data_IF_467004101269
#
_entry.id   IF_467004101269
#
_cell.length_a   1.000
_cell.length_b   1.000
_cell.length_c   1.000
_cell.angle_alpha   90.00
_cell.angle_beta   90.00
_cell.angle_gamma   90.00
#
_symmetry.space_group_name_H-M   'P 1'
#
loop_
_entity.id
_entity.type
_entity.pdbx_description
1 polymer ?
#
# COMPACT_ATOMS: atom_id res chain seq x y z
N UNK A 1 -22.34 -12.28 4.38
CA UNK A 1 -23.18 -11.62 3.83
C UNK A 1 -23.35 -10.66 4.86
N UNK A 2 -23.19 -9.24 4.93
CA UNK A 2 -23.68 -8.47 6.38
C UNK A 2 -24.91 -8.58 6.38
N UNK A 3 -25.65 -8.94 7.69
CA UNK A 3 -27.42 -8.37 8.00
C UNK A 3 -27.57 -6.98 8.00
N UNK A 4 -28.60 -6.92 7.60
CA UNK A 4 -29.15 -5.40 8.45
C UNK A 4 -29.09 -4.84 8.89
N UNK A 5 -29.14 -5.79 10.62
CA UNK A 5 -28.67 -5.34 12.11
C UNK A 5 -27.30 -5.04 12.02
N UNK A 6 -26.33 -5.83 11.38
CA UNK A 6 -24.89 -5.71 11.47
C UNK A 6 -24.71 -4.70 11.05
N UNK A 7 -25.19 -3.76 9.88
CA UNK A 7 -24.70 -2.65 9.27
C UNK A 7 -25.58 -1.63 10.25
N UNK A 8 -26.53 -1.77 10.94
CA UNK A 8 -27.23 -0.87 11.80
C UNK A 8 -26.54 -0.78 12.98
N UNK A 9 -26.26 -1.86 13.59
CA UNK A 9 -25.11 -1.75 14.62
C UNK A 9 -23.54 -0.71 14.44
N UNK A 10 -23.28 -1.20 13.21
CA UNK A 10 -21.68 -0.42 13.01
C UNK A 10 -22.10 0.86 13.06
N UNK A 11 -23.25 1.41 12.42
CA UNK A 11 -23.71 2.51 11.63
C UNK A 11 -23.75 3.57 12.90
N UNK A 12 -24.58 2.72 14.24
CA UNK A 12 -25.11 3.14 15.81
C UNK A 12 -23.49 3.37 16.44
N UNK A 13 -22.84 2.44 16.26
CA UNK A 13 -20.92 2.79 16.95
C UNK A 13 -20.67 3.87 16.19
N UNK A 14 -20.89 3.90 14.99
CA UNK A 14 -19.28 4.79 14.16
C UNK A 14 -20.44 6.50 14.41
N UNK A 15 -21.76 6.31 14.76
CA UNK A 15 -22.44 7.93 15.15
C UNK A 15 -22.25 8.21 16.85
N UNK A 16 -22.03 6.96 17.45
CA UNK A 16 -21.69 7.24 18.82
C UNK A 16 -20.08 7.35 19.51
N UNK A 17 -18.73 7.54 18.05
CA UNK A 17 -17.96 7.82 18.33
C UNK A 17 -17.78 9.17 18.61
N UNK A 18 -17.18 10.07 19.65
CA UNK A 18 -17.15 11.82 19.43
C UNK A 18 -16.11 12.02 18.21
N UNK A 19 -16.40 12.82 17.10
CA UNK A 19 -15.68 12.91 16.23
C UNK A 19 -14.90 14.20 17.08
N UNK A 20 -13.27 14.09 16.72
CA UNK A 20 -12.18 14.47 17.46
C UNK A 20 -11.90 15.15 16.15
N UNK A 21 -12.09 16.48 16.38
CA UNK A 21 -11.21 17.58 15.50
C UNK A 21 -9.92 17.48 14.60
N UNK A 22 -10.21 17.84 14.02
CA UNK A 22 -8.65 17.31 12.80
C UNK A 22 -7.49 18.05 13.78
N UNK A 23 -8.43 19.22 14.27
CA UNK A 23 -7.04 20.44 14.56
C UNK A 23 -6.61 19.50 15.93
N UNK A 24 -7.28 19.16 16.61
CA UNK A 24 -6.36 18.32 18.18
C UNK A 24 -5.41 17.39 17.85
N UNK A 25 -5.38 16.98 16.41
CA UNK A 25 -5.02 15.44 16.29
C UNK A 25 -3.34 16.27 16.13
N UNK A 26 -2.17 15.43 16.66
CA UNK A 26 -1.03 16.04 16.94
C UNK A 26 -0.66 15.92 14.82
N UNK A 27 0.08 16.75 14.80
CA UNK A 27 0.47 16.89 13.16
C UNK A 27 0.85 15.13 12.85
N UNK A 28 0.71 14.42 12.02
CA UNK A 28 1.74 13.57 11.62
C UNK A 28 3.12 13.87 11.42
N UNK A 29 3.65 13.28 12.50
CA UNK A 29 5.40 13.18 12.26
C UNK A 29 5.81 12.87 10.72
N UNK A 30 5.95 13.72 10.16
CA UNK A 30 6.99 13.25 8.30
C UNK A 30 7.30 11.94 8.55
N UNK A 31 6.50 10.76 7.90
CA UNK A 31 7.86 9.99 8.49
C UNK A 31 9.30 10.13 7.53
N UNK A 32 10.69 9.82 8.46
CA UNK A 32 11.74 10.64 8.35
C UNK A 32 12.01 9.79 6.37
N UNK A 33 12.46 10.81 5.63
CA UNK A 33 12.92 10.33 4.21
C UNK A 33 13.87 9.37 4.24
N UNK A 34 13.27 8.36 3.03
CA UNK A 34 13.92 7.54 2.66
C UNK A 34 15.39 7.74 3.04
N UNK A 35 15.98 6.94 3.73
CA UNK A 35 17.76 7.17 4.15
C UNK A 35 18.54 6.69 3.07
N UNK A 36 19.30 7.00 2.91
CA UNK A 36 20.68 6.18 2.08
C UNK A 36 20.58 4.48 2.66
N UNK A 37 20.81 4.35 4.15
CA UNK A 37 19.88 2.55 4.45
C UNK A 37 19.07 2.40 3.83
N UNK A 38 17.64 2.73 3.13
CA UNK A 38 16.84 2.49 2.56
C UNK A 38 17.15 2.06 0.76
N UNK A 39 18.04 2.79 0.73
CA UNK A 39 18.21 2.39 -0.95
C UNK A 39 19.55 0.93 -0.89
N UNK A 40 20.58 1.30 0.18
CA UNK A 40 21.26 -0.32 0.50
C UNK A 40 20.27 -1.72 1.23
N UNK A 41 19.09 -1.94 1.53
CA UNK A 41 18.42 -2.64 1.79
C UNK A 41 17.59 -2.94 0.51
N UNK A 42 17.25 -2.02 0.06
CA UNK A 42 16.59 -2.47 -1.20
C UNK A 42 17.51 -2.52 -2.39
N UNK A 43 18.79 -2.33 -2.14
CA UNK A 43 19.66 -2.97 -3.10
C UNK A 43 19.80 -4.88 -2.97
N UNK A 44 19.58 -5.15 -1.72
CA UNK A 44 19.75 -6.86 -1.49
C UNK A 44 18.16 -7.07 -1.27
N UNK A 45 17.30 -6.43 -1.50
CA UNK A 45 15.80 -7.51 -1.76
C UNK A 45 15.42 -8.06 -3.35
N UNK A 46 15.06 -9.32 -3.20
CA UNK A 46 15.07 -9.64 -4.32
C UNK A 46 14.99 -9.10 -5.88
N UNK A 47 16.19 -9.12 -6.68
CA UNK A 47 15.91 -8.27 -7.60
C UNK A 47 14.74 -8.61 -8.74
N UNK A 48 14.12 -9.43 -8.29
CA UNK A 48 12.54 -9.45 -9.11
C UNK A 48 11.34 -8.50 -9.18
N UNK A 49 11.20 -7.92 -7.22
CA UNK A 49 10.49 -7.12 -6.87
C UNK A 49 11.24 -5.31 -7.46
N UNK A 50 12.69 -5.64 -7.59
CA UNK A 50 13.14 -4.12 -8.09
C UNK A 50 12.57 -4.12 -9.75
N UNK A 51 12.82 -5.53 -10.90
CA UNK A 51 12.63 -5.07 -11.89
C UNK A 51 10.47 -4.83 -12.29
N UNK A 52 9.70 -5.67 -11.52
CA UNK A 52 8.90 -5.50 -11.63
C UNK A 52 8.22 -3.93 -11.42
N UNK A 53 8.75 -3.73 -10.03
CA UNK A 53 8.70 -2.20 -9.55
C UNK A 53 9.09 -1.15 -11.05
N UNK A 54 10.16 -1.33 -11.55
CA UNK A 54 10.45 -0.46 -12.80
C UNK A 54 9.76 -0.24 -13.63
N UNK A 55 9.19 -2.06 -13.81
CA UNK A 55 8.54 -2.14 -15.59
C UNK A 55 7.13 -1.75 -15.40
N UNK A 56 6.07 -2.01 -14.04
CA UNK A 56 4.84 -1.46 -13.49
C UNK A 56 4.51 -0.47 -12.79
N UNK A 57 5.28 0.06 -12.26
CA UNK A 57 4.95 0.94 -11.04
C UNK A 57 5.88 1.86 -10.77
N UNK A 58 6.65 2.42 -11.32
CA UNK A 58 7.38 3.56 -10.93
C UNK A 58 7.27 5.10 -12.67
N UNK A 59 6.28 4.57 -13.37
CA UNK A 59 5.38 5.65 -13.95
C UNK A 59 5.00 6.20 -13.79
N UNK A 60 3.97 5.99 -12.35
CA UNK A 60 3.17 6.52 -11.54
C UNK A 60 3.45 7.11 -10.35
N UNK A 61 4.36 5.70 -9.80
CA UNK A 61 4.70 6.46 -7.97
C UNK A 61 6.44 6.84 -8.05
N UNK A 62 6.83 6.87 -9.25
CA UNK A 62 8.21 7.86 -9.28
C UNK A 62 9.39 6.31 -8.34
N UNK A 63 10.46 6.60 -9.17
CA UNK A 63 11.50 6.49 -8.19
C UNK A 63 11.79 6.79 -6.46
N UNK A 64 11.36 7.79 -6.38
CA UNK A 64 11.43 8.60 -5.03
C UNK A 64 10.27 7.71 -4.20
N UNK A 65 9.58 7.59 -4.86
CA UNK A 65 8.15 7.07 -3.99
C UNK A 65 7.30 8.27 -3.86
N UNK A 66 7.36 9.72 -4.18
CA UNK A 66 6.98 10.50 -4.89
C UNK A 66 6.27 10.84 -5.68
N UNK A 67 5.14 10.86 -5.55
CA UNK A 67 4.42 10.81 -7.65
C UNK A 67 4.96 12.36 -7.86
N UNK A 68 5.27 12.95 -8.88
CA UNK A 68 5.02 14.13 -8.94
C UNK A 68 3.67 14.53 -9.98
N UNK A 69 3.13 13.48 -10.34
CA UNK A 69 2.12 13.62 -11.19
C UNK A 69 0.81 12.81 -10.65
N UNK A 70 0.27 12.27 -9.60
CA UNK A 70 -0.44 11.76 -8.96
C UNK A 70 -0.39 11.36 -7.46
N UNK A 71 -0.55 12.93 -6.80
CA UNK A 71 -0.64 12.85 -5.46
C UNK A 71 -0.34 12.01 -4.55
N UNK A 72 -1.65 11.30 -4.83
CA UNK A 72 -1.97 10.30 -3.91
C UNK A 72 -1.05 8.68 -4.50
N UNK A 73 -0.85 8.88 -5.40
CA UNK A 73 0.64 8.12 -5.94
C UNK A 73 1.67 7.84 -4.87
N UNK A 74 1.91 8.56 -4.05
CA UNK A 74 3.03 8.91 -3.17
C UNK A 74 3.13 7.69 -2.25
N UNK A 75 4.13 7.03 -2.36
CA UNK A 75 4.12 5.54 -1.46
C UNK A 75 4.80 6.36 0.08
N UNK A 76 5.95 7.47 0.08
CA UNK A 76 6.70 7.82 0.94
C UNK A 76 5.54 7.63 2.14
N UNK A 77 5.99 7.93 3.19
CA UNK A 77 4.95 8.35 4.75
C UNK A 77 3.66 7.71 4.59
N UNK A 78 3.18 6.64 3.75
CA UNK A 78 2.12 6.11 3.92
C UNK A 78 1.56 4.76 5.04
N UNK A 79 0.96 4.73 5.50
CA UNK A 79 0.76 3.93 6.81
C UNK A 79 0.56 2.62 6.36
N UNK A 80 0.25 1.89 4.87
CA UNK A 80 -0.17 0.76 4.51
C UNK A 80 1.44 0.25 3.84
N UNK A 81 1.97 0.87 3.49
CA UNK A 81 3.80 1.07 3.04
C UNK A 81 4.57 0.91 4.16
N UNK A 82 3.94 1.18 5.57
CA UNK A 82 4.61 1.35 6.60
C UNK A 82 4.87 -0.05 7.89
N UNK A 83 3.34 -0.63 7.36
CA UNK A 83 3.07 -1.72 7.58
C UNK A 83 3.97 -3.10 7.45
N UNK A 84 4.82 -3.58 8.42
CA UNK A 84 5.65 -4.72 7.83
C UNK A 84 4.79 -5.95 7.67
N UNK A 85 3.12 -6.53 7.83
CA UNK A 85 2.70 -6.85 7.45
C UNK A 85 2.54 -7.14 5.77
N UNK A 86 3.10 -6.08 5.27
CA UNK A 86 2.67 -5.66 3.85
C UNK A 86 0.89 -6.12 3.40
N UNK A 87 0.04 -6.40 4.06
CA UNK A 87 -1.22 -6.88 3.58
C UNK A 87 -1.85 -5.90 2.78
N UNK A 88 -1.86 -4.43 3.17
CA UNK A 88 -2.57 -3.97 2.38
C UNK A 88 -1.89 -3.37 1.27
N UNK A 89 -1.19 -3.59 0.80
CA UNK A 89 0.25 -3.65 0.00
C UNK A 89 -0.28 -4.51 -1.45
N UNK A 90 -0.30 -5.46 -0.43
CA UNK A 90 -0.42 -6.74 -1.65
C UNK A 90 -2.14 -6.73 -1.58
N UNK A 91 -2.94 -6.27 -1.74
CA UNK A 91 -3.99 -6.36 -1.76
C UNK A 91 -4.76 -5.42 -2.76
N UNK A 92 -4.26 -4.18 -2.55
CA UNK A 92 -4.18 -3.26 -4.11
C UNK A 92 -3.26 -3.34 -4.65
N UNK A 93 -1.64 -4.15 -4.94
CA UNK A 93 -1.51 -4.76 -5.90
C UNK A 93 -1.90 -6.17 -6.61
N UNK A 94 -3.10 -6.61 -5.78
CA UNK A 94 -3.80 -7.85 -6.20
C UNK A 94 -4.71 -7.37 -7.20
N UNK A 95 -6.07 -6.49 -6.32
CA UNK A 95 -7.19 -5.96 -6.86
C UNK A 95 -7.17 -4.57 -7.30
N UNK A 96 -6.34 -4.33 -7.08
CA UNK A 96 -5.88 -2.33 -7.60
C UNK A 96 -6.54 -1.56 -6.41
N UNK A 97 -6.67 -0.19 -7.13
CA UNK A 97 -7.56 0.75 -5.82
C UNK A 97 -8.46 1.69 -6.93
N UNK A 98 -9.32 2.20 -6.23
CA UNK A 98 -10.25 3.14 -7.41
C UNK A 98 -10.28 3.96 -6.03
N UNK A 99 -10.00 5.37 -6.78
CA UNK A 99 -10.29 6.60 -5.48
C UNK A 99 -11.25 7.82 -6.66
N UNK A 100 -12.28 8.14 -5.90
CA UNK A 100 -13.02 8.72 -6.68
C UNK A 100 -12.70 10.36 -5.82
N UNK A 101 -12.97 11.73 -6.27
CA UNK A 101 -12.79 12.64 -5.57
C UNK A 101 -14.16 13.85 -5.93
N UNK A 102 -13.96 14.90 -5.56
CA UNK A 102 -15.08 15.88 -6.40
C UNK A 102 -15.05 16.10 -7.66
N UNK A 103 -13.36 16.29 -7.92
CA UNK A 103 -13.29 16.72 -8.96
C UNK A 103 -12.47 15.58 -9.48
N UNK A 104 -11.91 14.68 -9.37
CA UNK A 104 -10.74 13.87 -10.28
C UNK A 104 -11.30 12.04 -9.77
N UNK A 105 -10.46 11.50 -10.69
CA UNK A 105 -10.65 10.15 -10.97
C UNK A 105 -9.07 9.67 -10.56
N UNK A 106 -8.70 8.56 -9.42
CA UNK A 106 -7.26 8.11 -9.88
C UNK A 106 -7.50 6.40 -9.76
N UNK A 107 -7.20 5.85 -10.14
CA UNK A 107 -6.86 4.32 -10.57
C UNK A 107 -5.87 3.82 -10.72
N UNK A 108 -5.65 3.17 -9.64
CA UNK A 108 -4.49 1.96 -9.75
C UNK A 108 -5.16 1.21 -10.48
N UNK A 109 -4.77 -0.10 -11.41
CA UNK A 109 -4.65 -1.10 -11.88
C UNK A 109 -4.68 -2.37 -11.24
N UNK A 110 -5.53 -3.13 -11.18
CA UNK A 110 -4.89 -4.52 -10.77
C UNK A 110 -3.99 -5.70 -11.36
N UNK A 111 -3.16 -5.69 -10.55
CA UNK A 111 -1.90 -6.31 -11.72
C UNK A 111 -2.19 -8.17 -10.76
N UNK A 112 -3.20 -8.91 -10.41
CA UNK A 112 -3.29 -10.03 -9.69
C UNK A 112 -3.39 -11.46 -10.85
N UNK A 113 -3.34 -10.51 -11.86
CA UNK A 113 -3.20 -11.72 -13.20
C UNK A 113 -2.36 -11.29 -13.72
N UNK A 114 -1.51 -10.84 -13.58
CA UNK A 114 -0.42 -10.18 -14.60
C UNK A 114 0.93 -10.36 -14.12
N UNK A 115 0.98 -11.05 -13.02
CA UNK A 115 2.28 -11.33 -12.08
C UNK A 115 1.84 -12.63 -11.03
N UNK A 116 3.06 -13.91 -11.17
CA UNK A 116 2.93 -15.00 -10.35
C UNK A 116 3.06 -14.28 -8.90
N UNK A 117 2.83 -15.35 -8.06
CA UNK A 117 2.37 -15.13 -6.46
C UNK A 117 4.19 -14.48 -6.21
N UNK A 118 5.49 -15.74 -6.40
CA UNK A 118 6.22 -15.00 -6.15
C UNK A 118 7.21 -13.47 -6.66
N UNK A 119 6.37 -13.16 -7.77
CA UNK A 119 6.82 -11.48 -8.16
C UNK A 119 5.68 -10.51 -7.13
N UNK A 120 4.62 -10.98 -7.02
CA UNK A 120 3.94 -9.92 -5.99
C UNK A 120 4.29 -9.96 -4.69
N UNK A 121 5.07 -11.19 -4.36
CA UNK A 121 5.92 -11.01 -3.21
C UNK A 121 7.00 -10.30 -2.88
N UNK A 122 7.84 -10.49 -4.15
CA UNK A 122 8.83 -9.76 -4.12
C UNK A 122 8.49 -8.35 -4.22
N UNK A 123 8.18 -7.98 -4.90
CA UNK A 123 7.42 -6.76 -5.09
C UNK A 123 6.89 -6.16 -4.00
N UNK A 124 6.16 -6.46 -3.27
CA UNK A 124 5.41 -6.13 -1.90
C UNK A 124 6.79 -6.03 -0.67
N UNK A 125 7.56 -6.82 -0.82
CA UNK A 125 8.63 -6.80 0.19
C UNK A 125 9.86 -5.59 -0.40
N UNK A 126 10.14 -5.66 -1.91
CA UNK A 126 10.59 -4.07 -1.87
C UNK A 126 10.27 -2.51 -2.03
N UNK A 127 8.70 -2.83 -2.21
CA UNK A 127 7.97 -1.87 -2.03
C UNK A 127 8.35 -1.19 0.02
N UNK A 128 8.12 -2.26 0.76
CA UNK A 128 7.81 -1.90 1.85
C UNK A 128 9.16 -1.38 2.67
N UNK A 129 10.16 -2.37 2.02
CA UNK A 129 11.94 -1.94 2.14
C UNK A 129 12.64 -0.56 1.44
N UNK A 130 12.12 -0.22 0.63
CA UNK A 130 12.57 0.54 0.17
C UNK A 130 11.72 2.03 0.10
N UNK A 131 10.39 1.94 0.85
CA UNK A 131 9.57 3.34 1.16
C UNK A 131 8.53 3.30 2.04
N UNK A 132 9.05 2.15 3.24
CA UNK A 132 8.66 1.81 4.51
C UNK A 132 9.53 2.30 5.50
N UNK A 133 8.61 1.88 6.88
CA UNK A 133 9.33 2.51 8.06
C UNK A 133 10.75 0.92 7.85
N UNK A 134 9.64 -0.32 7.61
CA UNK A 134 10.08 -1.21 7.83
C UNK A 134 10.60 -2.62 6.67
N UNK A 135 11.11 -3.48 6.37
CA UNK A 135 10.70 -4.35 5.17
C UNK A 135 10.05 -5.57 5.64
N UNK A 136 8.80 -5.60 5.14
CA UNK A 136 8.38 -7.30 5.08
C UNK A 136 8.71 -8.39 4.91
N UNK A 137 8.50 -9.55 4.89
CA UNK A 137 8.59 -10.74 4.76
C UNK A 137 7.49 -11.59 4.04
N UNK A 138 7.06 -11.16 3.07
CA UNK A 138 5.72 -11.83 2.81
C UNK A 138 6.40 -13.07 1.50
N UNK A 139 5.83 -13.97 2.37
CA UNK A 139 6.32 -14.94 0.61
C UNK A 139 4.72 -15.19 -0.24
N UNK A 140 5.60 -16.12 -1.32
CA UNK A 140 4.59 -16.39 -2.34
C UNK A 140 3.28 -17.45 -1.83
N UNK A 141 3.54 -18.10 -1.02
CA UNK A 141 2.23 -19.01 -0.17
C UNK A 141 1.61 -18.05 0.60
N UNK A 142 1.63 -17.12 0.92
CA UNK A 142 0.88 -15.66 1.61
C UNK A 142 0.28 -15.37 0.10
N UNK A 143 1.02 -14.76 -0.76
CA UNK A 143 -0.22 -14.20 -1.55
C UNK A 143 -1.05 -15.33 -2.25
N UNK A 144 -0.83 -16.62 -2.45
CA UNK A 144 -1.73 -17.90 -2.75
C UNK A 144 -3.02 -17.26 -2.01
N UNK A 145 -2.77 -17.48 -0.42
CA UNK A 145 -3.86 -17.17 0.28
C UNK A 145 -4.92 -16.25 0.32
N UNK A 146 -4.06 -14.45 0.39
CA UNK A 146 -4.67 -13.60 0.18
C UNK A 146 -5.52 -13.71 -1.20
N UNK A 147 -4.99 -14.10 -2.21
CA UNK A 147 -5.83 -14.38 -3.78
C UNK A 147 -6.84 -15.32 -3.71
N UNK A 148 -7.10 -16.29 -2.51
CA UNK A 148 -8.10 -16.90 -2.78
C UNK A 148 -9.55 -16.88 -1.78
N UNK A 149 -8.66 -15.49 -1.10
CA UNK A 149 -9.71 -14.54 -0.54
C UNK A 149 -10.60 -13.12 -1.39
N UNK A 150 -10.22 -13.31 -2.64
CA UNK A 150 -10.61 -11.90 -3.63
C UNK A 150 -11.42 -12.83 -4.61
#
# INVERSE_FOLDING_TARGET
MLFRSDIMAIVTYVRSVSAVATSDLPEPKASPAPSSYAEGVAANVDPIGKAVYAGACAGCHDWSGVSPVIPYATLTGVRSVNDPTATNVVQIILSGAHRQFSDARTTMPAFGSAYSDREIASLANYVTARFGAQPSAVTAQSIEALRAQN
#
